data_IF_309053881818
#
_entry.id   IF_309053881818
#
_cell.length_a   1.000
_cell.length_b   1.000
_cell.length_c   1.000
_cell.angle_alpha   90.00
_cell.angle_beta   90.00
_cell.angle_gamma   90.00
#
_symmetry.space_group_name_H-M   'P 1'
#
loop_
_entity.id
_entity.type
_entity.pdbx_description
1 polymer ?
#
# COMPACT_ATOMS: atom_id res chain seq x y z
N UNK A 1 -15.63 0.51 -26.97
CA UNK A 1 -15.61 -1.69 -26.52
C UNK A 1 -15.88 -2.06 -24.81
N UNK A 2 -16.58 -2.57 -24.78
CA UNK A 2 -16.51 -3.62 -23.45
C UNK A 2 -15.05 -3.91 -23.08
N UNK A 3 -14.60 -3.29 -22.40
CA UNK A 3 -13.24 -4.05 -21.59
C UNK A 3 -13.41 -5.25 -21.06
N UNK A 4 -13.17 -6.47 -20.97
CA UNK A 4 -13.36 -7.63 -20.49
C UNK A 4 -12.12 -6.93 -19.64
N UNK A 5 -12.80 -7.09 -18.23
CA UNK A 5 -12.10 -6.80 -16.84
C UNK A 5 -12.09 -8.33 -15.97
N UNK A 6 -10.99 -8.48 -15.46
CA UNK A 6 -11.07 -9.78 -14.33
C UNK A 6 -11.32 -9.82 -13.79
N UNK A 7 -11.53 -10.88 -12.59
CA UNK A 7 -12.17 -10.93 -11.49
C UNK A 7 -12.09 -10.76 -10.39
N UNK A 8 -12.87 -10.16 -9.24
CA UNK A 8 -12.71 -9.71 -8.11
C UNK A 8 -13.29 -11.05 -7.44
N UNK A 9 -12.67 -11.35 -6.45
CA UNK A 9 -13.04 -12.63 -5.47
C UNK A 9 -12.96 -12.36 -4.01
N UNK A 10 -14.34 -12.56 -2.97
CA UNK A 10 -14.18 -12.04 -2.01
C UNK A 10 -14.16 -13.24 -1.09
N UNK A 11 -12.97 -13.21 -0.08
CA UNK A 11 -12.24 -14.29 1.00
C UNK A 11 -12.22 -14.27 2.25
N UNK A 12 -13.13 -14.90 3.03
CA UNK A 12 -13.15 -14.82 4.34
C UNK A 12 -11.57 -15.58 5.28
N UNK A 13 -10.77 -14.74 5.93
CA UNK A 13 -9.53 -15.06 6.39
C UNK A 13 -9.36 -14.96 7.80
N UNK A 14 -8.95 -16.07 8.57
CA UNK A 14 -9.55 -16.06 9.77
C UNK A 14 -7.68 -15.94 10.33
N UNK A 15 -7.22 -14.77 11.02
CA UNK A 15 -6.07 -14.18 11.36
C UNK A 15 -6.42 -14.16 12.64
N UNK A 16 -5.02 -15.22 12.95
CA UNK A 16 -4.61 -15.85 14.57
C UNK A 16 -4.15 -14.33 15.26
N UNK A 17 -3.72 -13.44 14.60
CA UNK A 17 -2.88 -11.77 15.15
C UNK A 17 -4.02 -11.33 15.44
N UNK A 18 -4.82 -10.87 14.63
CA UNK A 18 -6.08 -10.46 15.01
C UNK A 18 -7.37 -10.60 15.61
N UNK A 19 -7.05 -12.41 15.85
CA UNK A 19 -8.29 -12.83 16.52
C UNK A 19 -9.42 -12.52 16.18
N UNK A 20 -9.17 -12.70 14.71
CA UNK A 20 -10.91 -11.91 14.00
C UNK A 20 -11.12 -12.22 12.05
N UNK A 21 -12.09 -12.57 12.03
CA UNK A 21 -12.25 -12.94 10.38
C UNK A 21 -11.64 -11.63 9.60
N UNK A 22 -11.26 -11.34 8.97
CA UNK A 22 -10.31 -10.36 7.71
C UNK A 22 -11.09 -10.61 6.56
N UNK A 23 -11.65 -9.83 5.53
CA UNK A 23 -12.27 -10.02 4.39
C UNK A 23 -11.23 -9.38 3.49
N UNK A 24 -10.86 -10.70 2.58
CA UNK A 24 -10.13 -10.14 1.30
C UNK A 24 -10.60 -9.93 -0.02
N UNK A 25 -10.25 -8.68 -0.35
CA UNK A 25 -10.68 -9.11 -2.01
C UNK A 25 -9.63 -9.18 -3.33
N UNK A 26 -9.62 -10.03 -3.60
CA UNK A 26 -8.68 -10.65 -4.58
C UNK A 26 -8.71 -10.51 -6.04
N UNK A 27 -8.40 -9.47 -6.10
CA UNK A 27 -8.42 -9.30 -8.06
C UNK A 27 -7.37 -10.15 -9.00
N UNK A 28 -8.25 -10.87 -9.69
CA UNK A 28 -7.09 -11.63 -11.00
C UNK A 28 -7.64 -11.15 -12.29
N UNK A 29 -6.32 -10.74 -12.95
CA UNK A 29 -6.44 -9.96 -14.42
C UNK A 29 -6.90 -10.91 -15.21
N UNK A 30 -7.59 -10.82 -16.61
CA UNK A 30 -8.41 -11.50 -17.59
C UNK A 30 -7.44 -12.54 -18.15
N UNK A 31 -6.37 -12.29 -17.88
CA UNK A 31 -5.52 -13.36 -18.39
C UNK A 31 -4.49 -14.04 -17.23
N UNK A 32 -4.88 -14.03 -15.97
CA UNK A 32 -4.91 -14.71 -14.79
C UNK A 32 -4.23 -16.63 -15.26
N UNK A 33 -3.28 -16.59 -15.03
CA UNK A 33 -2.92 -18.33 -15.29
C UNK A 33 -1.87 -18.88 -14.04
N UNK A 34 -2.55 -19.76 -13.22
CA UNK A 34 -1.67 -20.60 -12.46
C UNK A 34 -0.09 -20.77 -12.96
N UNK A 35 -0.03 -20.79 -14.45
CA UNK A 35 1.26 -21.25 -15.16
C UNK A 35 2.59 -19.81 -14.81
N UNK A 36 2.36 -19.03 -14.66
CA UNK A 36 2.96 -17.67 -14.42
C UNK A 36 2.73 -17.00 -13.26
N UNK A 37 4.53 -16.52 -12.48
CA UNK A 37 4.72 -16.06 -11.22
C UNK A 37 4.17 -14.23 -11.68
N UNK A 38 3.37 -13.61 -10.87
CA UNK A 38 2.81 -12.50 -10.57
C UNK A 38 3.46 -11.60 -8.90
N UNK A 39 3.09 -10.80 -9.58
CA UNK A 39 4.05 -9.37 -8.60
C UNK A 39 2.58 -9.29 -7.73
N UNK A 40 2.56 -9.18 -6.47
CA UNK A 40 1.28 -8.83 -5.78
C UNK A 40 1.27 -7.27 -5.08
N UNK A 41 0.12 -6.77 -5.24
CA UNK A 41 -0.01 -5.29 -4.63
C UNK A 41 -1.52 -5.24 -3.90
N UNK A 42 -0.88 -5.04 -2.15
CA UNK A 42 -1.06 -5.61 -1.32
C UNK A 42 -1.83 -4.32 -0.53
N UNK A 43 -3.16 -3.79 -1.11
CA UNK A 43 -4.34 -2.79 -1.09
C UNK A 43 -4.69 -2.16 0.20
N UNK A 44 -4.45 -1.59 1.52
CA UNK A 44 -4.69 -1.12 2.73
C UNK A 44 -6.26 -0.14 1.95
N UNK A 45 -6.89 -0.53 3.05
CA UNK A 45 -8.33 0.45 2.39
C UNK A 45 -9.09 -0.32 1.30
N UNK A 46 -9.14 -1.60 0.95
CA UNK A 46 -9.19 -2.74 -0.05
C UNK A 46 -10.50 -1.77 -1.22
N UNK A 47 -11.93 -1.60 -0.40
CA UNK A 47 -12.74 -1.90 -1.05
C UNK A 47 -12.55 0.00 -1.50
N UNK A 48 -11.90 0.80 -1.03
CA UNK A 48 -11.11 2.39 -1.49
C UNK A 48 -10.75 2.26 -2.72
N UNK A 49 -9.51 1.92 -2.77
CA UNK A 49 -8.81 0.96 -4.42
C UNK A 49 -9.49 0.53 -5.24
N UNK A 50 -10.49 -0.31 -4.69
CA UNK A 50 -11.50 -0.91 -5.88
C UNK A 50 -12.56 -0.20 -6.94
N UNK A 51 -13.51 0.77 -5.29
CA UNK A 51 -14.44 1.26 -5.56
C UNK A 51 -13.60 2.71 -6.48
N UNK A 52 -13.37 3.56 -5.03
CA UNK A 52 -12.85 4.91 -5.77
C UNK A 52 -11.63 4.66 -6.54
N UNK A 53 -10.79 4.45 -6.42
CA UNK A 53 -9.11 4.88 -7.09
C UNK A 53 -9.42 3.58 -8.39
N UNK A 54 -10.21 2.25 -8.49
CA UNK A 54 -11.05 1.85 -10.04
C UNK A 54 -9.34 0.73 -10.26
N UNK A 55 -8.13 0.37 -8.77
CA UNK A 55 -7.44 -0.06 -9.28
C UNK A 55 -6.80 -0.91 -9.67
N UNK A 56 -7.75 -1.92 -10.40
CA UNK A 56 -8.32 -3.32 -10.70
C UNK A 56 -8.44 -2.80 -12.73
N UNK A 57 -9.39 -1.72 -12.69
CA UNK A 57 -9.05 -1.10 -14.15
C UNK A 57 -7.51 -0.63 -14.38
N UNK A 58 -6.68 -0.13 -13.45
CA UNK A 58 -5.61 0.83 -14.02
C UNK A 58 -4.55 -0.38 -14.74
N UNK A 59 -5.13 -1.08 -13.70
CA UNK A 59 -3.82 -2.82 -13.80
C UNK A 59 -4.30 -3.12 -15.19
N UNK A 60 -5.82 -3.54 -15.30
CA UNK A 60 -5.99 -4.19 -16.92
C UNK A 60 -4.84 -3.01 -18.13
N UNK A 61 -5.45 -1.90 -18.09
CA UNK A 61 -4.86 -1.06 -18.88
C UNK A 61 -3.60 -0.74 -19.11
N UNK A 62 -2.67 -0.74 -18.13
CA UNK A 62 -1.12 -0.94 -18.19
C UNK A 62 -0.89 -1.94 -18.20
N UNK A 63 -0.97 -3.31 -18.46
CA UNK A 63 -1.07 -4.78 -18.47
C UNK A 63 -1.13 -4.75 -20.58
N UNK A 64 -1.91 -4.22 -20.48
CA UNK A 64 -2.56 -4.12 -21.96
C UNK A 64 -1.42 -3.59 -22.78
N UNK A 65 -0.37 -2.60 -22.62
CA UNK A 65 0.73 -2.02 -23.01
C UNK A 65 2.04 -2.06 -22.68
N UNK A 66 1.97 -3.60 -21.79
CA UNK A 66 3.18 -4.70 -21.37
C UNK A 66 3.88 -3.10 -20.86
N UNK A 67 3.32 -2.42 -19.59
CA UNK A 67 3.89 -1.30 -19.20
C UNK A 67 4.75 -1.86 -17.63
N UNK A 68 3.78 -3.30 -17.32
CA UNK A 68 4.19 -3.50 -15.77
C UNK A 68 4.10 -5.01 -15.58
N UNK A 69 4.36 -5.53 -14.55
CA UNK A 69 4.94 -6.88 -14.19
C UNK A 69 3.23 -7.41 -14.74
N UNK A 70 3.22 -8.75 -14.31
CA UNK A 70 1.69 -9.70 -14.14
C UNK A 70 1.39 -9.40 -12.84
N UNK A 71 -0.06 -8.58 -12.40
CA UNK A 71 -0.07 -8.16 -11.43
C UNK A 71 -1.16 -9.06 -11.09
N UNK A 72 -1.28 -9.00 -9.64
CA UNK A 72 -2.70 -9.10 -8.84
C UNK A 72 -2.96 -8.51 -7.96
N UNK A 73 -4.19 -7.76 -7.39
CA UNK A 73 -4.44 -7.10 -6.29
C UNK A 73 -5.06 -7.83 -5.33
N UNK A 74 -4.50 -7.94 -3.92
CA UNK A 74 -4.92 -8.28 -2.69
C UNK A 74 -5.15 -7.08 -2.17
N UNK A 75 -6.90 -6.55 -1.99
CA UNK A 75 -7.29 -5.46 -1.03
C UNK A 75 -7.65 -5.91 0.17
N UNK A 76 -7.10 -4.98 1.33
CA UNK A 76 -8.20 -5.48 2.61
C UNK A 76 -8.68 -4.54 3.18
N UNK A 77 -10.26 -4.87 3.40
CA UNK A 77 -11.31 -3.62 3.84
C UNK A 77 -11.20 -3.32 4.75
N UNK A 78 -11.56 -2.44 5.48
CA UNK A 78 -11.67 -1.43 7.00
C UNK A 78 -13.12 -1.96 7.49
N UNK A 79 -13.40 -2.49 8.69
CA UNK A 79 -14.44 -2.92 9.27
C UNK A 79 -15.45 -1.52 9.16
N UNK A 80 -14.73 -0.87 10.21
CA UNK A 80 -15.15 0.81 10.30
C UNK A 80 -13.89 1.66 10.73
N UNK A 81 -14.23 2.87 10.54
CA UNK A 81 -13.33 4.12 10.80
C UNK A 81 -12.60 3.64 12.29
N UNK A 82 -13.01 3.04 13.24
CA UNK A 82 -12.25 2.96 14.29
C UNK A 82 -11.29 1.37 14.48
N UNK A 83 -11.67 1.02 13.91
CA UNK A 83 -11.18 -0.05 13.73
C UNK A 83 -9.96 -0.35 12.58
N UNK A 84 -9.62 0.66 11.88
CA UNK A 84 -9.12 1.28 11.02
C UNK A 84 -8.08 1.91 11.61
N UNK A 85 -8.30 2.52 12.75
CA UNK A 85 -7.27 3.33 13.21
C UNK A 85 -6.38 2.96 14.32
N UNK A 86 -7.14 1.69 14.99
CA UNK A 86 -6.69 0.59 16.31
C UNK A 86 -5.60 0.16 15.32
N UNK A 87 -6.02 -0.17 13.69
CA UNK A 87 -4.74 -1.04 13.26
C UNK A 87 -3.74 0.06 12.41
N UNK A 88 -3.98 0.86 12.11
CA UNK A 88 -3.00 1.51 11.20
C UNK A 88 -2.56 2.57 11.76
N UNK A 89 -2.91 3.37 12.86
CA UNK A 89 -2.26 4.40 13.20
C UNK A 89 -1.03 3.62 14.30
N UNK A 90 0.30 4.40 14.22
CA UNK A 90 1.36 4.03 15.21
C UNK A 90 1.53 4.21 16.78
N UNK A 91 1.61 2.96 17.13
CA UNK A 91 1.51 2.57 18.90
C UNK A 91 -0.01 2.48 19.07
N UNK A 92 -1.02 2.28 18.12
CA UNK A 92 -2.36 1.76 18.66
C UNK A 92 -2.75 0.17 19.40
N UNK A 93 -3.05 0.17 19.90
CA UNK A 93 -3.57 -1.61 20.27
C UNK A 93 -3.30 -2.56 19.23
N UNK A 94 -4.04 -2.57 18.04
CA UNK A 94 -3.90 -3.72 17.12
C UNK A 94 -2.84 -2.97 16.11
N UNK A 95 -2.30 -1.88 16.18
CA UNK A 95 -1.21 -2.01 15.37
C UNK A 95 -0.18 -3.19 14.79
N UNK A 96 0.47 -3.75 16.09
CA UNK A 96 1.88 -4.67 16.01
C UNK A 96 0.89 -5.84 15.24
N UNK A 97 -0.30 -6.43 15.78
CA UNK A 97 -0.77 -7.24 15.63
C UNK A 97 -1.29 -7.43 14.32
N UNK A 98 -1.97 -6.03 13.44
CA UNK A 98 -1.87 -6.33 11.92
C UNK A 98 -1.43 -6.36 10.96
N UNK A 99 0.63 -5.42 11.46
CA UNK A 99 1.36 -5.53 10.73
C UNK A 99 1.77 -7.13 10.84
N UNK A 100 2.02 -7.83 12.06
CA UNK A 100 1.96 -9.28 11.96
C UNK A 100 1.52 -10.20 11.40
N UNK A 101 -0.22 -9.86 10.96
CA UNK A 101 -0.94 -10.43 9.92
C UNK A 101 -0.76 -9.94 9.07
N UNK A 102 -0.35 -9.01 8.22
CA UNK A 102 0.42 -8.80 7.07
C UNK A 102 1.48 -9.98 6.63
N UNK A 103 2.50 -9.52 7.53
CA UNK A 103 3.76 -10.44 7.03
C UNK A 103 4.15 -11.82 7.50
N UNK A 104 3.10 -12.96 8.61
CA UNK A 104 2.98 -13.95 8.70
C UNK A 104 1.96 -14.47 9.04
N UNK A 105 0.76 -14.22 8.22
CA UNK A 105 -0.65 -15.07 7.76
C UNK A 105 -0.78 -14.27 6.73
N UNK A 106 -1.34 -13.07 6.35
CA UNK A 106 -1.48 -13.12 4.81
C UNK A 106 -0.25 -12.83 3.92
N UNK A 107 0.84 -12.88 3.78
CA UNK A 107 1.52 -12.95 2.23
C UNK A 107 2.01 -14.01 2.57
N UNK A 108 2.24 -15.55 3.50
CA UNK A 108 2.48 -16.83 3.50
C UNK A 108 0.65 -17.34 2.70
N UNK A 109 -0.14 -17.10 2.95
CA UNK A 109 -1.40 -17.21 2.74
C UNK A 109 -1.69 -16.91 1.01
N UNK A 110 -1.10 -15.78 0.54
CA UNK A 110 -1.09 -15.39 -0.92
C UNK A 110 -0.39 -16.24 -1.45
N UNK A 111 0.81 -16.53 -0.72
CA UNK A 111 2.22 -17.39 -1.92
C UNK A 111 1.47 -19.05 -1.99
N UNK A 112 0.79 -19.59 -1.34
CA UNK A 112 -0.15 -21.38 -1.34
C UNK A 112 -0.95 -20.91 -2.42
N UNK A 113 -1.55 -19.52 -2.11
CA UNK A 113 -2.77 -20.17 -3.15
C UNK A 113 -3.13 -19.42 -4.61
N UNK A 114 -1.59 -18.22 -4.83
CA UNK A 114 -1.28 -18.09 -6.04
C UNK A 114 0.27 -17.77 -6.51
N UNK A 115 0.14 -18.13 -7.65
CA UNK A 115 2.11 -18.32 -8.21
C UNK A 115 2.33 -17.00 -7.67
N UNK A 116 3.57 -16.40 -7.26
CA UNK A 116 3.99 -15.08 -6.78
C UNK A 116 5.35 -15.45 -6.72
N UNK A 117 5.78 -14.05 -6.89
CA UNK A 117 7.35 -14.03 -6.85
C UNK A 117 7.50 -13.45 -5.55
N UNK A 118 7.74 -14.59 -4.56
CA UNK A 118 8.11 -14.93 -2.98
C UNK A 118 9.53 -14.13 -2.12
N UNK A 119 9.37 -13.13 -2.75
CA UNK A 119 10.27 -12.29 -2.42
C UNK A 119 10.19 -10.52 -2.11
N UNK A 120 10.72 -10.29 -1.57
CA UNK A 120 10.31 -8.32 -1.21
C UNK A 120 10.00 -8.13 -2.09
N UNK A 121 11.14 -7.88 -3.13
CA UNK A 121 10.96 -6.74 -4.79
C UNK A 121 9.31 -7.13 -5.04
N UNK A 122 9.04 -8.48 -5.20
CA UNK A 122 7.69 -9.42 -5.59
C UNK A 122 6.50 -8.74 -5.16
N UNK A 123 6.30 -8.36 -3.84
CA UNK A 123 5.21 -7.42 -2.97
C UNK A 123 5.28 -6.10 -3.34
N UNK A 124 4.20 -5.43 -2.92
CA UNK A 124 3.81 -3.62 -3.44
C UNK A 124 3.07 -3.89 -2.03
N UNK A 125 3.20 -2.77 -1.22
CA UNK A 125 2.12 -2.39 0.31
C UNK A 125 1.76 -0.73 -0.42
N UNK A 126 0.56 -1.09 -0.28
CA UNK A 126 -0.18 0.06 -0.58
C UNK A 126 -1.11 0.84 0.13
N UNK A 127 -1.16 1.99 0.67
CA UNK A 127 -2.42 2.80 1.22
C UNK A 127 -2.14 4.00 0.88
N UNK A 128 -3.30 5.02 1.27
CA UNK A 128 -3.81 6.32 1.31
C UNK A 128 -3.25 6.85 2.93
N UNK A 129 -3.20 7.70 3.09
CA UNK A 129 -3.03 8.71 5.00
C UNK A 129 -2.59 7.22 5.49
N UNK A 130 -3.38 6.74 6.89
CA UNK A 130 -3.55 5.79 7.92
C UNK A 130 -2.34 4.53 7.01
N UNK A 131 -3.21 4.19 5.65
CA UNK A 131 -3.04 3.25 4.81
C UNK A 131 -1.59 3.01 4.29
N UNK A 132 -1.45 4.52 3.95
CA UNK A 132 0.31 4.56 3.53
C UNK A 132 1.14 4.30 4.84
N UNK A 133 0.90 5.02 5.98
CA UNK A 133 1.46 5.14 6.63
C UNK A 133 2.15 3.53 7.86
N UNK A 134 0.70 2.46 7.78
CA UNK A 134 0.89 1.58 7.84
C UNK A 134 1.86 0.30 6.92
N UNK A 135 1.78 0.74 5.80
CA UNK A 135 2.31 -0.40 4.46
C UNK A 135 3.50 0.50 4.71
N UNK A 136 4.41 1.48 5.28
CA UNK A 136 5.63 2.03 5.11
C UNK A 136 5.82 1.57 6.20
N UNK A 137 5.70 1.42 7.26
CA UNK A 137 6.02 0.97 8.49
C UNK A 137 5.81 -0.41 8.34
N UNK A 138 5.22 -1.39 8.20
CA UNK A 138 5.53 -2.95 8.25
C UNK A 138 6.31 -3.01 6.95
N UNK A 139 6.75 -2.47 6.02
CA UNK A 139 7.96 -2.51 5.05
C UNK A 139 9.70 -2.42 5.61
N UNK A 140 9.43 -1.59 6.35
CA UNK A 140 10.65 -1.19 7.42
C UNK A 140 11.07 -2.34 8.16
N UNK A 141 9.64 -2.95 8.97
CA UNK A 141 10.12 -4.04 9.72
C UNK A 141 10.14 -5.71 9.17
N UNK A 142 10.33 -5.40 7.72
CA UNK A 142 9.75 -6.79 7.29
C UNK A 142 10.35 -6.62 5.47
N UNK A 143 11.38 -6.24 5.70
CA UNK A 143 11.51 -5.79 4.35
C UNK A 143 11.95 -6.92 2.94
N UNK A 144 12.73 -8.05 3.30
CA UNK A 144 12.64 -9.41 3.05
C UNK A 144 11.15 -9.48 2.28
N UNK A 145 10.11 -9.43 2.84
CA UNK A 145 8.68 -9.51 2.60
C UNK A 145 8.03 -8.88 1.92
N UNK A 146 8.52 -7.54 1.69
CA UNK A 146 7.86 -6.32 0.94
C UNK A 146 8.74 -5.64 1.21
N UNK A 147 9.08 -5.60 -0.18
CA UNK A 147 10.36 -4.63 -1.09
C UNK A 147 9.62 -2.96 -1.59
N UNK A 148 8.60 -3.11 -1.71
CA UNK A 148 8.12 -1.85 -2.68
C UNK A 148 7.17 -1.32 -1.98
N UNK A 149 6.77 -0.12 -1.89
CA UNK A 149 5.21 0.16 -1.05
C UNK A 149 5.52 1.67 -1.73
N UNK A 150 3.69 1.83 -1.71
CA UNK A 150 3.06 3.13 -2.55
C UNK A 150 2.47 4.08 -1.46
N UNK A 151 3.13 4.63 -0.85
CA UNK A 151 2.49 6.15 -0.09
C UNK A 151 1.80 7.12 -0.47
N UNK A 152 0.51 7.48 -0.44
CA UNK A 152 -0.39 8.17 -0.62
C UNK A 152 -0.76 9.24 0.17
N UNK A 153 0.23 10.08 0.16
CA UNK A 153 -0.74 11.45 1.64
C UNK A 153 -0.42 10.41 3.00
N UNK A 154 0.67 9.95 3.46
CA UNK A 154 0.92 9.18 4.93
C UNK A 154 0.74 10.26 6.06
N UNK A 155 -0.15 9.71 7.20
CA UNK A 155 0.42 10.32 7.81
C UNK A 155 1.98 10.06 8.59
N UNK A 156 2.87 11.16 9.42
CA UNK A 156 3.94 10.95 9.77
C UNK A 156 4.44 11.45 10.85
N UNK A 157 4.31 10.67 12.10
CA UNK A 157 4.65 11.12 13.31
C UNK A 157 6.32 10.87 14.16
N UNK A 158 6.97 11.00 15.33
CA UNK A 158 8.18 10.75 15.33
C UNK A 158 7.90 8.88 15.57
N UNK A 159 7.37 8.17 15.61
CA UNK A 159 7.09 6.85 15.57
C UNK A 159 7.70 5.94 13.58
N UNK A 160 7.16 6.79 13.08
CA UNK A 160 7.19 6.81 11.65
C UNK A 160 8.71 7.14 11.58
N UNK A 161 9.40 8.42 11.76
CA UNK A 161 10.65 8.90 11.46
C UNK A 161 11.70 7.88 11.95
N UNK A 162 11.43 7.73 13.43
CA UNK A 162 12.57 6.69 14.16
C UNK A 162 12.45 5.43 13.07
N UNK A 163 11.49 4.95 12.91
CA UNK A 163 11.20 3.65 11.85
C UNK A 163 12.44 3.51 10.95
N UNK A 164 12.26 4.96 10.18
CA UNK A 164 12.93 5.37 8.91
C UNK A 164 14.53 5.26 9.35
N UNK A 165 14.94 6.17 9.79
CA UNK A 165 15.74 6.46 10.29
C UNK A 165 16.81 5.56 11.12
N UNK A 166 16.49 4.14 12.04
CA UNK A 166 16.94 3.25 12.27
C UNK A 166 17.13 2.03 11.62
N UNK A 167 16.10 1.92 10.14
CA UNK A 167 15.96 0.60 9.37
C UNK A 167 17.53 0.78 8.76
N UNK A 168 18.08 -0.72 8.15
CA UNK A 168 19.51 -0.69 8.40
C UNK A 168 19.88 -0.97 6.33
N UNK A 169 18.64 -1.06 5.90
CA UNK A 169 19.08 -1.96 4.52
C UNK A 169 17.82 -0.69 3.38
N UNK A 170 18.00 0.45 3.52
CA UNK A 170 17.43 1.47 2.71
C UNK A 170 17.19 1.05 1.11
N UNK A 171 18.16 0.41 0.79
CA UNK A 171 18.35 -0.05 -0.95
C UNK A 171 17.61 -1.66 -0.82
N UNK A 172 16.95 -1.98 0.52
CA UNK A 172 16.10 -3.10 0.34
C UNK A 172 14.71 -2.80 0.05
N UNK A 173 14.56 -1.22 -0.06
CA UNK A 173 13.19 -0.65 -0.36
C UNK A 173 13.25 0.03 -1.28
N UNK A 174 11.90 -0.07 -2.13
CA UNK A 174 11.65 1.16 -3.25
C UNK A 174 10.37 1.34 -2.74
N UNK A 175 10.41 3.13 -2.54
CA UNK A 175 9.42 3.83 -2.32
C UNK A 175 8.51 4.76 -3.28
N UNK A 176 7.37 4.87 -3.75
CA UNK A 176 6.50 5.92 -4.30
C UNK A 176 6.30 6.62 -3.07
N UNK A 177 6.16 7.97 -3.11
CA UNK A 177 5.63 9.00 -2.08
C UNK A 177 5.15 10.01 -2.86
N UNK A 178 3.80 10.28 -2.38
CA UNK A 178 2.75 11.65 -2.90
C UNK A 178 2.23 12.24 -1.92
N UNK A 179 2.35 13.75 -1.80
CA UNK A 179 1.29 14.36 -1.15
C UNK A 179 1.05 15.76 -1.54
N UNK A 180 0.02 15.97 -1.26
CA UNK A 180 -0.79 17.03 -1.80
C UNK A 180 -0.04 18.61 -1.19
N UNK A 181 -0.01 19.58 -1.77
CA UNK A 181 0.90 21.06 -0.98
C UNK A 181 -0.69 21.52 0.07
N UNK A 182 -1.88 21.23 -0.11
CA UNK A 182 -2.54 21.59 0.62
C UNK A 182 -3.50 21.02 1.89
N UNK A 183 -2.76 19.98 2.12
CA UNK A 183 -2.61 19.07 3.05
C UNK A 183 -2.07 19.64 4.30
N UNK A 184 -2.39 21.17 4.98
CA UNK A 184 -1.92 21.85 5.93
C UNK A 184 -3.17 21.62 7.40
N UNK A 185 -3.95 21.47 7.11
CA UNK A 185 -4.91 20.86 8.13
C UNK A 185 -6.12 19.66 7.68
N UNK A 186 -5.50 18.54 7.74
CA UNK A 186 -6.55 17.23 7.66
C UNK A 186 -7.11 17.41 8.72
N UNK A 187 -8.23 16.87 8.35
CA UNK A 187 -9.25 16.53 9.03
C UNK A 187 -9.17 14.83 9.98
N UNK A 188 -8.62 14.64 10.81
CA UNK A 188 -8.22 13.03 11.20
C UNK A 188 -9.46 12.87 12.31
N UNK A 189 -9.49 10.90 11.70
CA UNK A 189 -10.49 10.39 12.34
C UNK A 189 -10.87 10.32 13.27
N UNK A 190 -9.76 11.33 14.63
CA UNK A 190 -10.07 11.19 16.41
C UNK A 190 -10.32 12.60 16.13
N UNK A 191 -10.60 13.26 15.23
CA UNK A 191 -11.37 14.81 14.93
C UNK A 191 -10.12 15.99 15.28
N UNK A 192 -8.88 15.55 15.42
CA UNK A 192 -7.94 16.48 15.55
C UNK A 192 -7.47 16.91 14.16
N UNK A 193 -7.27 17.89 14.09
CA UNK A 193 -6.53 18.59 12.81
C UNK A 193 -5.07 18.26 12.46
N UNK A 194 -4.48 17.89 11.55
CA UNK A 194 -2.34 17.87 11.87
C UNK A 194 -2.64 18.65 9.85
N UNK A 195 -1.10 19.47 10.41
CA UNK A 195 -0.53 19.23 8.91
C UNK A 195 0.18 17.67 8.81
N UNK A 196 -0.30 17.76 7.43
CA UNK A 196 0.47 16.35 6.60
C UNK A 196 1.61 17.40 5.69
N UNK A 197 1.80 18.07 5.25
CA UNK A 197 2.89 18.92 4.23
C UNK A 197 4.40 18.46 5.02
N UNK A 198 4.53 19.20 6.13
CA UNK A 198 6.19 19.81 6.95
C UNK A 198 6.21 18.27 6.87
N UNK A 199 5.65 17.35 7.83
CA UNK A 199 6.40 15.76 8.12
C UNK A 199 6.33 14.78 7.24
N UNK A 200 5.75 15.15 5.82
CA UNK A 200 6.08 14.63 4.37
C UNK A 200 7.34 14.83 3.81
N UNK A 201 7.66 16.12 4.13
CA UNK A 201 8.78 16.86 3.59
C UNK A 201 10.30 16.19 4.67
N UNK A 202 9.82 16.66 5.36
CA UNK A 202 10.84 16.10 6.45
C UNK A 202 11.48 14.41 6.26
N UNK A 203 9.86 13.51 6.34
CA UNK A 203 10.28 12.09 6.19
C UNK A 203 10.85 11.82 4.53
N UNK A 204 10.64 12.72 3.62
CA UNK A 204 11.74 12.85 1.76
C UNK A 204 12.64 12.98 2.13
N UNK A 205 12.98 14.04 2.90
CA UNK A 205 14.48 14.58 3.07
C UNK A 205 15.35 13.63 3.92
N UNK A 206 14.63 13.31 4.93
CA UNK A 206 15.38 11.61 5.54
C UNK A 206 15.65 10.70 4.66
N UNK A 207 14.51 10.13 3.75
CA UNK A 207 15.11 9.10 3.00
C UNK A 207 16.06 9.36 1.73
N UNK A 208 15.85 10.46 1.44
CA UNK A 208 16.88 10.91 0.79
C UNK A 208 18.25 11.00 1.17
N UNK A 209 18.67 11.58 2.56
CA UNK A 209 20.09 11.58 2.99
C UNK A 209 20.48 10.04 3.52
N UNK A 210 19.34 9.07 3.61
CA UNK A 210 19.48 7.52 3.68
C UNK A 210 19.66 6.51 2.89
N UNK A 211 19.64 7.51 1.36
CA UNK A 211 20.25 6.67 0.32
C UNK A 211 18.40 5.69 -0.14
N UNK A 212 17.25 5.94 0.83
CA UNK A 212 16.10 4.97 0.00
C UNK A 212 16.15 5.29 -1.44
N UNK A 213 15.52 4.19 -2.21
CA UNK A 213 15.41 4.24 -3.94
C UNK A 213 14.03 4.84 -3.55
N UNK A 214 13.63 6.40 -3.49
CA UNK A 214 12.48 6.76 -3.70
C UNK A 214 12.12 7.50 -4.58
N UNK A 215 11.02 7.34 -5.02
CA UNK A 215 10.07 8.42 -5.74
C UNK A 215 9.08 9.32 -5.05
N UNK A 216 9.79 10.82 -5.07
CA UNK A 216 9.08 12.07 -4.03
C UNK A 216 7.91 12.92 -5.31
N UNK A 217 6.63 13.06 -5.46
CA UNK A 217 6.27 14.06 -5.72
C UNK A 217 4.96 14.68 -4.66
N UNK A 218 4.87 16.03 -5.25
CA UNK A 218 4.11 17.28 -4.44
C UNK A 218 3.20 17.51 -5.42
N UNK A 219 1.78 17.34 -5.41
CA UNK A 219 0.89 17.31 -6.60
C UNK A 219 -0.14 18.73 -5.92
N UNK A 220 -0.30 19.89 -6.65
CA UNK A 220 -1.38 20.75 -5.97
C UNK A 220 -2.83 20.12 -5.79
N UNK A 221 -3.64 20.33 -4.68
CA UNK A 221 -4.54 19.30 -4.03
C UNK A 221 -4.51 19.00 -2.55
N UNK A 222 -5.58 18.66 -2.41
CA UNK A 222 -5.80 18.15 -1.01
C UNK A 222 -5.91 16.87 -0.57
N UNK A 223 -6.33 16.18 0.49
CA UNK A 223 -6.21 15.03 1.24
C UNK A 223 -7.75 14.10 0.85
N UNK A 224 -7.71 13.50 -0.57
CA UNK A 224 -8.82 13.13 -0.82
C UNK A 224 -8.53 12.21 -2.07
N UNK A 225 -9.56 11.09 -2.43
CA UNK A 225 -9.34 10.11 -3.64
C UNK A 225 -9.20 10.70 -4.92
N UNK A 226 -10.01 12.20 -5.31
CA UNK A 226 -9.73 12.53 -6.43
C UNK A 226 -8.00 12.92 -6.93
N UNK A 227 -7.36 13.23 -5.87
CA UNK A 227 -5.71 13.22 -6.57
C UNK A 227 -5.07 11.66 -6.45
N UNK A 228 -5.12 10.88 -5.25
CA UNK A 228 -5.15 9.57 -4.81
C UNK A 228 -5.01 8.84 -6.24
N UNK A 229 -6.88 8.57 -6.76
CA UNK A 229 -7.46 8.23 -7.98
C UNK A 229 -6.51 8.90 -9.54
N UNK A 230 -6.27 9.88 -9.61
CA UNK A 230 -5.26 10.09 -10.46
C UNK A 230 -3.69 10.03 -10.81
N UNK A 231 -3.68 9.51 -9.64
CA UNK A 231 -2.16 9.42 -9.24
C UNK A 231 -1.98 7.84 -9.73
N UNK A 232 -2.76 7.12 -9.08
CA UNK A 232 -2.61 5.74 -9.43
C UNK A 232 -2.15 5.13 -10.49
N UNK A 233 -2.53 5.77 -11.45
CA UNK A 233 -1.32 4.91 -12.95
C UNK A 233 -0.14 5.52 -13.05
N UNK A 234 0.16 6.62 -12.81
CA UNK A 234 1.40 7.13 -12.66
C UNK A 234 2.53 5.87 -11.57
N UNK A 235 1.64 5.68 -9.75
CA UNK A 235 2.34 4.73 -9.03
C UNK A 235 2.19 3.22 -9.51
N UNK A 236 1.53 2.75 -10.29
CA UNK A 236 1.49 1.57 -10.71
C UNK A 236 2.56 1.60 -12.09
N UNK A 237 2.56 2.14 -12.61
CA UNK A 237 3.62 2.08 -14.14
C UNK A 237 5.13 2.69 -13.03
N UNK A 238 5.12 3.55 -12.35
CA UNK A 238 6.23 2.98 -11.37
C UNK A 238 6.52 2.18 -10.93
N UNK A 239 6.10 1.64 -9.72
CA UNK A 239 6.50 0.89 -9.10
C UNK A 239 6.40 -1.02 -9.65
N UNK A 240 6.03 -1.39 -10.91
CA UNK A 240 5.42 -2.34 -11.07
C UNK A 240 5.79 -2.59 -12.46
N UNK A 241 7.22 -1.29 -12.75
CA UNK A 241 7.82 -1.54 -14.03
C UNK A 241 8.72 -2.86 -14.01
N UNK A 242 8.65 -3.49 -15.18
CA UNK A 242 9.72 -5.23 -15.53
C UNK A 242 11.10 -4.04 -15.50
N UNK A 243 11.95 -4.20 -14.38
CA UNK A 243 13.02 -4.05 -14.48
C UNK A 243 14.05 -5.06 -14.89
#
# INVERSE_FOLDING_TARGET
MSQTIGRIEEISFYSASLQEDVTLLVYLPVNYTPLHKHTVVIAQDGRDYFQLGKAHRVIERLRETEEIDRTIIVGIPYKNVHDRKEKYFPNEVKNAAYIRFLAHELAPYIDENYPTYQMGKGRVLIGDSLGGTVSFMTALMYPHTFGKVVMQSPFVDETVMNLAKDFKDPQALELYHVIGTEETAVKRTDGQVSDFVEPNRELNTLLINRNFITHYEEFEGNHTWKYWQTDLPKAFSHILSMK
#
